data_IF_463515713412
#
_entry.id   IF_463515713412
#
_cell.length_a   1.000
_cell.length_b   1.000
_cell.length_c   1.000
_cell.angle_alpha   90.00
_cell.angle_beta   90.00
_cell.angle_gamma   90.00
#
_symmetry.space_group_name_H-M   'P 1'
#
loop_
_entity.id
_entity.type
_entity.pdbx_description
1 polymer ?
#
# COMPACT_ATOMS: atom_id res chain seq x y z
N UNK A 1 -7.69 29.82 -0.37
CA UNK A 1 -6.87 28.59 -0.70
C UNK A 1 -6.68 27.73 -0.84
N UNK A 2 -5.55 27.01 -0.85
CA UNK A 2 -3.97 26.49 -1.71
C UNK A 2 -4.00 25.57 -1.93
N UNK A 3 -5.02 25.14 -3.22
CA UNK A 3 -4.83 24.08 -4.12
C UNK A 3 -3.65 22.85 -4.06
N UNK A 4 -2.80 23.47 -3.85
CA UNK A 4 -1.37 22.54 -4.09
C UNK A 4 -1.06 21.72 -2.73
N UNK A 5 -1.35 22.36 -1.77
CA UNK A 5 -1.07 21.72 -0.78
C UNK A 5 -2.19 20.18 0.12
N UNK A 6 -3.14 20.31 -1.24
CA UNK A 6 -4.19 19.39 -0.55
C UNK A 6 -3.68 17.60 -0.94
N UNK A 7 -3.35 17.63 -2.43
CA UNK A 7 -2.56 16.37 -2.94
C UNK A 7 -1.58 15.85 -1.97
N UNK A 8 -0.61 16.77 -1.54
CA UNK A 8 0.60 15.85 -0.08
C UNK A 8 -0.58 15.78 0.80
N UNK A 9 -1.29 17.00 1.25
CA UNK A 9 -1.60 16.10 2.63
C UNK A 9 -2.36 15.25 2.62
N UNK A 10 -3.14 14.68 1.71
CA UNK A 10 -3.92 13.40 1.46
C UNK A 10 -2.68 12.29 1.48
N UNK A 11 -1.73 12.61 1.09
CA UNK A 11 -0.67 11.20 1.16
C UNK A 11 0.13 10.92 2.19
N UNK A 12 0.34 12.62 3.13
CA UNK A 12 0.69 12.60 3.96
C UNK A 12 -0.37 11.89 5.12
N UNK A 13 -1.58 12.20 5.10
CA UNK A 13 -2.84 10.69 5.96
C UNK A 13 -2.50 9.96 6.06
N UNK A 14 -2.70 9.32 4.45
CA UNK A 14 -2.24 8.14 4.37
C UNK A 14 -0.84 7.10 4.68
N UNK A 15 0.11 8.15 4.96
CA UNK A 15 1.63 7.67 5.35
C UNK A 15 1.74 7.52 7.09
N UNK A 16 1.46 8.63 7.62
CA UNK A 16 1.73 8.64 8.64
C UNK A 16 0.38 8.65 9.81
N UNK A 17 0.64 7.97 10.54
CA UNK A 17 -0.24 7.68 12.23
C UNK A 17 0.20 8.90 12.64
N UNK A 18 -0.88 9.56 13.48
CA UNK A 18 -0.58 10.48 14.57
C UNK A 18 0.31 10.07 15.71
N UNK A 19 0.08 8.62 16.07
CA UNK A 19 0.93 7.96 17.30
C UNK A 19 3.07 8.36 16.39
N UNK A 20 2.91 7.85 14.98
CA UNK A 20 4.17 8.07 14.48
C UNK A 20 4.81 9.94 14.97
N UNK A 21 3.94 10.41 14.58
CA UNK A 21 4.29 11.90 14.75
C UNK A 21 4.33 12.42 15.73
N UNK A 22 3.40 11.61 17.01
CA UNK A 22 3.84 12.14 18.16
C UNK A 22 5.16 12.02 19.09
N UNK A 23 5.44 10.76 18.60
CA UNK A 23 6.61 9.62 18.89
C UNK A 23 7.73 10.84 18.37
N UNK A 24 7.53 10.92 16.84
CA UNK A 24 9.17 11.77 16.53
C UNK A 24 9.12 13.18 16.69
N UNK A 25 8.16 13.76 17.79
CA UNK A 25 8.46 15.15 18.14
C UNK A 25 8.71 14.55 19.96
N UNK A 26 9.15 13.54 20.30
CA UNK A 26 9.69 13.64 21.62
C UNK A 26 8.34 12.96 22.59
N UNK A 27 6.81 13.04 22.20
CA UNK A 27 6.07 12.41 22.98
C UNK A 27 6.46 10.69 22.87
N UNK A 28 6.21 10.21 24.48
CA UNK A 28 5.55 8.99 24.49
C UNK A 28 3.77 8.54 24.71
N UNK A 29 3.07 8.09 24.22
CA UNK A 29 1.84 7.66 24.37
C UNK A 29 1.93 6.08 24.52
N UNK A 30 1.11 5.81 25.63
CA UNK A 30 0.78 4.20 26.19
C UNK A 30 0.70 3.57 25.05
N UNK A 31 0.57 1.90 25.88
CA UNK A 31 -0.13 1.14 24.65
C UNK A 31 -0.84 1.23 24.12
N UNK A 32 -1.94 1.79 24.85
CA UNK A 32 -3.35 2.12 24.76
C UNK A 32 -3.70 3.86 23.73
N UNK A 33 -2.46 4.00 23.27
CA UNK A 33 -2.28 5.43 22.36
C UNK A 33 -2.45 6.38 23.33
N UNK A 34 -2.72 6.80 24.53
CA UNK A 34 -2.97 8.01 25.16
C UNK A 34 -1.62 8.13 26.03
N UNK A 35 -1.58 10.12 26.20
CA UNK A 35 -0.76 10.94 26.40
C UNK A 35 -1.22 11.96 27.15
N UNK A 36 -0.45 12.76 28.06
CA UNK A 36 -0.97 13.73 28.35
C UNK A 36 -0.86 14.95 26.79
N UNK A 37 -2.03 15.73 27.08
CA UNK A 37 -2.44 17.15 26.21
C UNK A 37 -0.90 17.98 25.95
N UNK A 38 -0.12 18.12 25.15
CA UNK A 38 0.73 19.21 24.73
C UNK A 38 0.15 20.71 24.80
N UNK A 39 -1.22 20.94 24.49
CA UNK A 39 -2.47 22.06 23.62
C UNK A 39 -2.93 22.78 25.23
N UNK A 40 -2.79 21.49 26.43
CA UNK A 40 -3.43 22.85 27.31
C UNK A 40 -2.56 22.59 28.63
N UNK A 41 -2.56 23.61 29.39
CA UNK A 41 -2.15 23.52 31.02
C UNK A 41 -3.17 22.90 32.00
N UNK A 42 -2.23 22.41 32.79
CA UNK A 42 -2.98 21.26 34.10
C UNK A 42 -3.15 20.31 33.65
N UNK A 43 -3.06 19.31 32.79
CA UNK A 43 -3.10 17.96 32.42
C UNK A 43 -2.44 17.17 33.14
N UNK A 44 -3.10 16.82 34.48
CA UNK A 44 -2.28 15.68 35.48
C UNK A 44 -2.52 14.03 34.79
N UNK A 45 -3.58 13.92 34.14
CA UNK A 45 -3.72 13.03 33.56
C UNK A 45 -4.33 12.14 31.61
N UNK A 46 -3.81 11.32 31.43
CA UNK A 46 -3.04 10.82 29.95
C UNK A 46 -4.82 11.38 28.90
N UNK A 47 -4.76 12.55 28.80
CA UNK A 47 -6.46 13.19 28.20
C UNK A 47 -6.46 13.10 26.45
N UNK A 48 -5.33 12.80 26.24
CA UNK A 48 -4.98 13.03 24.43
C UNK A 48 -4.96 11.36 24.10
N UNK A 49 -6.10 10.98 23.07
CA UNK A 49 -6.00 10.05 22.35
C UNK A 49 -5.70 9.86 21.08
N UNK A 50 -4.28 8.98 20.67
CA UNK A 50 -4.15 8.75 19.68
C UNK A 50 -5.02 7.58 18.79
N UNK A 51 -4.97 7.74 17.39
CA UNK A 51 -6.26 6.73 17.05
C UNK A 51 -5.05 6.08 16.01
N UNK A 52 -5.55 4.56 16.01
CA UNK A 52 -4.67 3.79 15.05
C UNK A 52 -4.97 4.39 13.09
N UNK A 53 -3.66 3.84 13.00
CA UNK A 53 -4.09 4.20 10.68
C UNK A 53 -4.20 5.37 10.93
N UNK A 54 -5.42 5.92 10.21
CA UNK A 54 -5.56 7.37 9.45
C UNK A 54 -6.46 8.24 10.67
N UNK A 55 -6.87 7.56 11.77
CA UNK A 55 -7.57 8.15 12.26
C UNK A 55 -7.67 9.28 13.17
N UNK A 56 -6.85 9.88 13.04
CA UNK A 56 -6.10 11.22 13.78
C UNK A 56 -5.64 11.19 15.17
N UNK A 57 -6.55 12.59 15.92
CA UNK A 57 -6.44 12.31 17.58
C UNK A 57 -7.14 13.12 17.87
N UNK A 58 -7.36 13.43 19.42
CA UNK A 58 -8.15 13.67 20.53
C UNK A 58 -8.16 13.77 21.78
N UNK A 59 -8.74 15.34 22.00
CA UNK A 59 -8.21 15.62 23.94
C UNK A 59 -9.75 15.73 24.49
N UNK A 60 -9.91 14.79 25.03
CA UNK A 60 -11.23 14.77 26.25
C UNK A 60 -11.17 15.68 26.83
N UNK A 61 -9.91 16.44 27.41
CA UNK A 61 -9.61 17.39 28.47
C UNK A 61 -10.43 19.06 27.50
N UNK A 62 -9.88 18.94 26.86
CA UNK A 62 -9.42 20.42 25.92
C UNK A 62 -10.53 20.70 24.55
N UNK A 63 -11.04 19.61 24.20
CA UNK A 63 -11.65 19.24 22.70
C UNK A 63 -11.52 19.17 21.41
N UNK A 64 -10.02 19.39 21.67
CA UNK A 64 -9.17 19.70 20.60
C UNK A 64 -8.91 18.39 19.93
N UNK A 65 -8.86 17.89 18.50
CA UNK A 65 -8.48 17.07 17.29
C UNK A 65 -8.46 17.33 16.11
N UNK A 66 -7.72 16.23 15.72
CA UNK A 66 -7.93 16.23 13.90
C UNK A 66 -7.51 14.90 13.29
N UNK A 67 -6.84 15.53 12.08
CA UNK A 67 -5.55 14.69 11.49
C UNK A 67 -4.37 14.70 11.91
N UNK A 68 -3.04 14.23 11.45
CA UNK A 68 -2.12 14.15 11.71
C UNK A 68 -1.62 15.72 11.14
N UNK A 69 -2.16 15.97 9.96
CA UNK A 69 -2.19 17.70 10.13
C UNK A 69 -2.03 19.01 10.90
N UNK A 70 -3.33 18.38 11.55
CA UNK A 70 -3.82 19.37 12.87
C UNK A 70 -2.75 19.08 13.69
N UNK A 71 -2.76 18.05 13.76
CA UNK A 71 -1.38 17.52 15.09
C UNK A 71 -0.10 18.36 15.31
N UNK A 72 0.29 18.69 13.59
CA UNK A 72 1.48 19.68 13.62
C UNK A 72 1.36 21.01 13.79
N UNK A 73 -0.24 21.65 13.13
CA UNK A 73 -0.69 22.52 13.38
C UNK A 73 -0.36 23.28 14.28
N UNK A 74 -1.26 22.36 15.51
CA UNK A 74 -1.31 23.06 16.56
C UNK A 74 0.04 22.90 17.97
N UNK A 75 0.99 21.78 17.36
CA UNK A 75 2.01 22.07 17.87
C UNK A 75 2.99 22.83 17.96
N UNK A 76 3.41 23.44 16.25
CA UNK A 76 3.96 24.51 15.99
C UNK A 76 3.52 26.04 15.92
N UNK A 77 2.04 26.27 16.16
CA UNK A 77 1.60 26.98 15.65
C UNK A 77 1.62 27.47 14.33
N UNK A 78 1.61 26.73 13.57
CA UNK A 78 2.07 26.76 11.74
C UNK A 78 0.34 26.89 11.05
N UNK A 79 0.76 27.68 9.95
CA UNK A 79 -0.54 27.30 9.17
C UNK A 79 -0.65 26.04 8.08
N UNK A 80 -1.90 25.26 7.97
CA UNK A 80 -1.60 24.20 6.99
C UNK A 80 -0.89 24.28 6.29
N UNK A 81 -0.33 24.73 5.44
CA UNK A 81 0.71 24.61 4.10
C UNK A 81 2.14 24.65 4.62
N UNK A 82 2.36 25.24 6.31
CA UNK A 82 3.85 25.14 6.69
C UNK A 82 4.14 23.45 7.47
N UNK A 83 2.58 23.58 7.98
CA UNK A 83 2.57 21.70 8.67
C UNK A 83 2.82 20.71 7.77
N UNK A 84 2.33 20.84 6.16
CA UNK A 84 2.71 19.95 5.47
C UNK A 84 3.81 19.50 4.66
N UNK A 85 4.31 20.89 4.36
CA UNK A 85 5.86 20.73 4.49
C UNK A 85 6.62 20.38 5.74
N UNK A 86 6.57 20.78 6.88
CA UNK A 86 7.25 20.37 7.56
C UNK A 86 7.07 18.45 8.20
N UNK A 87 6.16 18.57 8.32
CA UNK A 87 5.74 16.74 8.27
C UNK A 87 6.58 16.45 6.74
N UNK A 88 6.42 16.70 5.72
CA UNK A 88 7.18 16.24 4.44
C UNK A 88 8.49 16.20 4.58
N UNK A 89 9.12 17.02 5.56
CA UNK A 89 10.81 16.94 5.17
C UNK A 89 11.59 16.28 6.70
N UNK A 90 10.61 16.39 7.73
CA UNK A 90 11.15 15.56 9.05
C UNK A 90 10.29 14.35 8.73
N UNK A 91 9.56 14.06 8.52
CA UNK A 91 9.65 12.54 7.70
C UNK A 91 10.27 11.86 6.29
N UNK A 92 10.83 12.94 5.61
CA UNK A 92 11.88 12.59 4.58
C UNK A 92 10.56 11.68 3.99
N UNK A 93 9.72 12.47 3.29
CA UNK A 93 8.87 11.44 2.74
C UNK A 93 8.79 12.25 1.13
N UNK A 94 9.66 12.83 0.47
CA UNK A 94 9.68 13.34 -0.64
C UNK A 94 8.93 13.21 -1.55
N UNK A 95 7.77 13.98 -0.78
CA UNK A 95 6.48 14.50 -1.60
C UNK A 95 6.86 15.71 -2.34
N UNK A 96 6.92 15.66 -3.17
CA UNK A 96 6.68 16.49 -4.70
C UNK A 96 5.40 16.74 -5.08
N UNK A 97 4.77 17.98 -5.15
CA UNK A 97 3.88 18.42 -5.91
C UNK A 97 3.79 18.08 -7.07
N UNK A 98 4.27 17.37 -7.77
CA UNK A 98 4.45 16.90 -8.92
C UNK A 98 2.89 16.09 -9.52
N UNK A 99 1.80 16.55 -10.20
CA UNK A 99 0.82 15.79 -10.64
C UNK A 99 1.71 15.54 -12.28
N UNK A 100 1.12 14.17 -12.76
CA UNK A 100 1.72 13.94 -13.97
C UNK A 100 0.92 14.15 -14.71
N UNK A 101 1.82 14.84 -15.87
CA UNK A 101 1.07 15.32 -16.89
C UNK A 101 0.04 14.67 -17.55
N UNK A 102 -0.77 15.26 -18.22
CA UNK A 102 -2.01 13.85 -19.14
C UNK A 102 -0.95 12.97 -19.90
N UNK A 103 -0.04 13.47 -20.81
CA UNK A 103 0.80 12.56 -20.96
C UNK A 103 1.12 11.37 -20.59
N UNK A 104 2.10 11.40 -18.95
CA UNK A 104 2.59 10.61 -18.19
C UNK A 104 1.86 9.83 -17.33
N UNK A 105 0.65 10.41 -17.14
CA UNK A 105 -0.97 9.82 -16.87
C UNK A 105 -1.84 8.78 -17.67
N UNK A 106 -1.65 8.97 -19.13
CA UNK A 106 -1.81 8.28 -19.62
C UNK A 106 -0.79 7.33 -20.05
N UNK A 107 0.43 7.65 -20.63
CA UNK A 107 1.24 6.40 -20.22
C UNK A 107 1.69 5.18 -19.65
N UNK A 108 0.99 5.82 -18.33
CA UNK A 108 1.30 4.71 -16.79
C UNK A 108 0.28 4.28 -17.29
N UNK A 109 -1.24 4.67 -17.77
CA UNK A 109 -2.63 4.00 -17.52
C UNK A 109 -2.60 2.92 -18.88
N UNK A 110 -1.92 3.58 -19.78
CA UNK A 110 -1.36 2.17 -21.20
C UNK A 110 -0.25 1.43 -20.53
N UNK A 111 0.65 1.86 -20.23
CA UNK A 111 1.77 0.58 -19.08
C UNK A 111 1.03 -0.45 -18.82
N UNK A 112 0.10 0.14 -17.79
CA UNK A 112 -0.93 -1.08 -16.67
C UNK A 112 -1.99 -1.73 -17.66
N UNK A 113 -2.44 -1.06 -18.34
CA UNK A 113 -3.16 -1.93 -19.40
C UNK A 113 -2.68 -2.83 -20.35
N UNK A 114 -1.33 -2.84 -20.78
CA UNK A 114 -0.53 -3.98 -21.42
C UNK A 114 -0.10 -4.64 -20.06
N UNK A 115 0.55 -4.56 -19.34
CA UNK A 115 0.92 -5.56 -18.36
C UNK A 115 -0.74 -6.42 -17.70
N UNK A 116 -1.60 -5.80 -17.42
CA UNK A 116 -2.80 -6.33 -17.25
C UNK A 116 -2.65 -7.34 -18.66
N UNK A 117 -3.27 -7.09 -19.86
CA UNK A 117 -3.24 -8.16 -21.14
C UNK A 117 -1.68 -9.35 -20.76
N UNK A 118 -0.55 -8.80 -20.69
CA UNK A 118 0.33 -10.11 -20.88
C UNK A 118 0.16 -10.94 -19.62
N UNK A 119 -0.41 -10.66 -18.09
CA UNK A 119 -0.73 -11.32 -17.41
C UNK A 119 -2.25 -12.10 -18.06
N UNK A 120 -2.98 -11.57 -18.13
CA UNK A 120 -4.48 -12.34 -18.73
C UNK A 120 -3.78 -13.75 -19.74
N UNK A 121 -3.08 -13.22 -20.65
CA UNK A 121 -2.76 -14.07 -21.70
C UNK A 121 -1.61 -15.47 -21.12
N UNK A 122 -0.73 -14.57 -20.22
CA UNK A 122 0.12 -15.75 -19.62
C UNK A 122 -0.75 -16.55 -18.60
N UNK A 123 -1.60 -16.28 -17.93
CA UNK A 123 -2.45 -16.66 -17.25
C UNK A 123 -3.53 -17.84 -18.01
N UNK A 124 -4.07 -17.70 -19.17
CA UNK A 124 -4.54 -18.64 -20.03
C UNK A 124 -3.75 -19.77 -21.01
N UNK A 125 -2.45 -19.12 -20.91
CA UNK A 125 -1.23 -20.20 -21.45
C UNK A 125 -1.11 -21.19 -20.31
N UNK A 126 -1.08 -21.23 -19.13
CA UNK A 126 -0.42 -21.70 -17.60
C UNK A 126 -2.00 -22.61 -17.58
N UNK A 127 -3.28 -21.78 -17.81
CA UNK A 127 -4.08 -22.97 -17.53
C UNK A 127 -4.20 -24.39 -18.51
N UNK A 128 -3.89 -23.59 -19.76
CA UNK A 128 -4.25 -24.69 -21.45
C UNK A 128 -3.71 -25.45 -20.77
N UNK A 129 -1.99 -25.49 -20.73
CA UNK A 129 -1.04 -26.21 -20.31
C UNK A 129 -1.24 -27.51 -18.95
N UNK A 130 -2.13 -26.55 -18.26
CA UNK A 130 -2.30 -27.65 -16.88
C UNK A 130 -3.34 -28.20 -16.92
N UNK A 131 -4.50 -28.04 -17.85
CA UNK A 131 -5.09 -29.38 -18.67
C UNK A 131 -4.92 -29.99 -19.48
N UNK A 132 -3.35 -29.40 -20.47
CA UNK A 132 -3.16 -30.73 -21.02
C UNK A 132 -2.23 -32.07 -20.34
N UNK A 133 -1.18 -30.99 -19.26
CA UNK A 133 -0.70 -31.66 -18.43
C UNK A 133 -1.43 -32.85 -17.52
N UNK A 134 -2.53 -32.33 -17.04
CA UNK A 134 -3.21 -33.26 -16.05
C UNK A 134 -3.69 -34.91 -17.03
N UNK A 135 -4.06 -34.02 -18.40
CA UNK A 135 -4.57 -35.02 -19.59
C UNK A 135 -3.45 -36.01 -20.12
N UNK A 136 -2.43 -35.73 -20.12
CA UNK A 136 -1.13 -36.32 -20.29
C UNK A 136 -0.52 -37.43 -18.96
N UNK A 137 -0.49 -36.76 -18.19
CA UNK A 137 -0.14 -37.30 -16.87
C UNK A 137 -0.51 -39.00 -16.64
N UNK A 138 -2.29 -38.16 -16.86
CA UNK A 138 -3.70 -39.53 -16.55
C UNK A 138 -3.48 -41.19 -17.59
N UNK A 139 -2.99 -40.52 -18.91
CA UNK A 139 -2.73 -41.14 -19.49
C UNK A 139 -1.36 -41.97 -19.74
N UNK A 140 -0.58 -41.54 -19.26
CA UNK A 140 0.65 -42.17 -18.93
C UNK A 140 0.82 -43.56 -17.85
N UNK A 141 -0.31 -42.48 -16.86
CA UNK A 141 -0.58 -43.72 -15.43
C UNK A 141 -1.20 -45.00 -16.24
N UNK A 142 -2.03 -44.95 -17.32
CA UNK A 142 -2.89 -45.64 -17.89
C UNK A 142 -2.49 -47.12 -18.17
N UNK A 143 -1.09 -46.35 -18.89
CA UNK A 143 -0.25 -47.24 -19.66
C UNK A 143 -0.39 -47.75 -20.84
N UNK A 144 0.04 -48.19 -22.06
CA UNK A 144 0.41 -48.47 -23.49
C UNK A 144 -1.14 -48.05 -24.13
N UNK A 145 -1.93 -48.48 -23.59
CA UNK A 145 -3.78 -48.83 -24.19
C UNK A 145 -4.06 -47.62 -24.07
N UNK A 146 -3.74 -46.40 -23.30
CA UNK A 146 -4.45 -45.15 -23.42
C UNK A 146 -4.86 -43.89 -24.26
N UNK A 147 -5.99 -43.47 -24.69
CA UNK A 147 -5.54 -42.64 -25.78
C UNK A 147 -4.67 -41.72 -25.95
N UNK A 148 -3.83 -41.31 -25.29
CA UNK A 148 -2.42 -39.45 -24.94
C UNK A 148 -1.66 -40.91 -25.07
N UNK A 149 -1.54 -41.96 -24.44
CA UNK A 149 -0.03 -42.76 -23.97
C UNK A 149 1.31 -41.66 -25.33
N UNK A 150 1.11 -42.20 -26.20
CA UNK A 150 2.28 -41.77 -26.97
C UNK A 150 2.50 -40.27 -27.23
N UNK A 151 1.60 -39.85 -26.95
CA UNK A 151 1.71 -38.05 -26.33
C UNK A 151 2.28 -37.80 -25.46
N UNK A 152 1.79 -38.29 -24.34
CA UNK A 152 2.27 -38.06 -23.09
C UNK A 152 3.68 -38.61 -22.70
N UNK A 153 4.16 -40.02 -23.46
CA UNK A 153 5.61 -40.13 -23.17
C UNK A 153 6.32 -39.28 -23.73
N UNK A 154 5.88 -38.29 -25.00
CA UNK A 154 6.99 -37.22 -25.29
C UNK A 154 6.94 -36.08 -24.82
N UNK A 155 6.08 -35.57 -24.45
CA UNK A 155 5.24 -34.27 -24.28
C UNK A 155 5.51 -33.80 -22.48
N UNK A 156 5.30 -34.87 -21.62
CA UNK A 156 5.17 -34.10 -20.38
C UNK A 156 6.28 -33.56 -19.87
N UNK A 157 7.66 -34.24 -20.20
CA UNK A 157 9.27 -33.99 -19.91
C UNK A 157 9.04 -32.37 -20.37
N UNK A 158 8.52 -31.94 -21.82
CA UNK A 158 8.76 -30.46 -21.72
C UNK A 158 7.62 -29.82 -21.53
N UNK A 159 6.83 -30.01 -20.77
CA UNK A 159 5.58 -29.34 -20.25
C UNK A 159 6.13 -29.14 -18.59
N UNK A 160 6.80 -30.28 -18.30
CA UNK A 160 7.64 -30.24 -16.86
C UNK A 160 8.81 -28.82 -16.93
N UNK A 161 9.48 -29.22 -18.13
CA UNK A 161 10.71 -27.86 -18.74
C UNK A 161 9.77 -26.42 -18.23
N UNK A 162 8.71 -26.04 -19.32
CA UNK A 162 7.88 -25.60 -19.38
C UNK A 162 7.34 -24.57 -18.00
N UNK A 163 6.70 -25.41 -17.29
CA UNK A 163 6.45 -24.96 -16.13
C UNK A 163 7.65 -24.67 -15.24
N UNK A 164 8.70 -24.99 -15.10
CA UNK A 164 10.25 -24.61 -14.38
C UNK A 164 10.43 -23.00 -14.20
N UNK A 165 10.35 -22.99 -16.24
CA UNK A 165 10.34 -21.62 -16.57
C UNK A 165 9.73 -20.65 -16.39
N UNK A 166 8.54 -21.45 -16.07
CA UNK A 166 7.29 -20.21 -16.07
C UNK A 166 6.37 -20.50 -14.95
N UNK A 167 7.08 -20.49 -13.54
CA UNK A 167 6.29 -20.37 -12.56
C UNK A 167 4.88 -19.59 -12.24
N UNK A 168 3.97 -20.09 -11.58
CA UNK A 168 2.74 -19.29 -11.38
C UNK A 168 2.23 -17.87 -11.00
N UNK A 169 2.19 -16.69 -11.37
CA UNK A 169 1.97 -15.67 -11.16
C UNK A 169 0.80 -14.72 -10.50
#
# INVERSE_FOLDING_TARGET
>A
MNFRSDGIAARIKESLTAEQVARRYGYEPNRSGFMNCPFHAGDRTASLKLYPGTGGWHCFGCGRGGSVIDFAMELFGVSFGQAVLRLNDDFSLGLTNHRPTHAQASQAARERMDEARRLKEYRREYESRTVLYRALWVSKQMGPDAPLYPVACRELDRLDYWFDEHPWR
#
